data_IF_868324372578
#
_entry.id   IF_868324372578
#
_cell.length_a   1.000
_cell.length_b   1.000
_cell.length_c   1.000
_cell.angle_alpha   90.00
_cell.angle_beta   90.00
_cell.angle_gamma   90.00
#
_symmetry.space_group_name_H-M   'P 1'
#
loop_
_entity.id
_entity.type
_entity.pdbx_description
1 polymer ?
#
# COMPACT_ATOMS: atom_id res chain seq x y z
N UNK A 1 36.06 8.81 -17.85
CA UNK A 1 36.13 7.79 -17.58
C UNK A 1 34.59 7.80 -16.90
N UNK A 2 33.87 7.44 -17.44
CA UNK A 2 32.70 7.40 -16.54
C UNK A 2 32.18 6.32 -15.97
N UNK A 3 32.06 6.12 -14.56
CA UNK A 3 31.76 4.54 -14.07
C UNK A 3 30.10 4.44 -14.23
N UNK A 4 29.56 3.28 -15.34
CA UNK A 4 28.20 3.51 -15.01
C UNK A 4 27.80 2.74 -13.64
N UNK A 5 27.42 3.18 -12.73
CA UNK A 5 27.42 3.17 -10.98
C UNK A 5 26.43 2.65 -11.22
N UNK A 6 25.84 1.02 -11.45
CA UNK A 6 24.80 0.38 -10.59
C UNK A 6 24.21 1.17 -9.43
N UNK A 7 22.96 1.06 -9.04
CA UNK A 7 22.59 1.52 -7.99
C UNK A 7 23.22 0.45 -6.84
N UNK A 8 23.73 1.04 -5.73
CA UNK A 8 24.84 0.60 -4.52
C UNK A 8 23.53 0.27 -3.55
N UNK A 9 22.45 -1.16 -4.17
CA UNK A 9 21.86 -1.88 -3.25
C UNK A 9 22.63 -2.53 -2.24
N UNK A 10 21.79 -2.18 -1.03
CA UNK A 10 22.43 -3.39 0.04
C UNK A 10 22.48 -4.77 -0.27
N UNK A 11 23.40 -5.07 0.13
CA UNK A 11 23.84 -6.71 -0.15
C UNK A 11 24.17 -7.18 1.16
N UNK A 12 23.52 -8.24 1.51
CA UNK A 12 23.86 -8.95 3.01
C UNK A 12 23.64 -10.30 2.93
N UNK A 13 24.81 -10.90 3.45
CA UNK A 13 24.52 -12.27 3.59
C UNK A 13 23.54 -12.97 4.49
N UNK A 14 22.81 -13.88 3.95
CA UNK A 14 21.58 -14.45 4.89
C UNK A 14 21.97 -15.05 6.18
N UNK A 15 23.36 -15.63 6.65
CA UNK A 15 23.67 -16.02 7.32
C UNK A 15 24.38 -14.86 8.64
N UNK A 16 24.57 -13.66 8.40
CA UNK A 16 24.64 -12.89 9.24
C UNK A 16 23.35 -11.48 9.74
N UNK A 17 22.12 -12.27 9.31
CA UNK A 17 20.87 -12.03 9.53
C UNK A 17 20.17 -12.84 10.57
N UNK A 18 21.22 -14.24 10.84
CA UNK A 18 20.36 -14.90 12.00
C UNK A 18 21.32 -14.64 13.04
N UNK A 19 20.16 -13.70 14.02
CA UNK A 19 20.88 -14.04 15.63
C UNK A 19 21.66 -15.46 16.27
N UNK A 20 23.29 -14.97 16.36
CA UNK A 20 23.81 -16.22 17.36
C UNK A 20 22.96 -15.99 18.78
N UNK A 21 22.85 -17.37 19.25
CA UNK A 21 22.30 -17.22 20.55
C UNK A 21 22.92 -16.05 21.67
N UNK A 22 21.97 -15.19 22.33
CA UNK A 22 22.35 -14.49 23.36
C UNK A 22 22.41 -12.85 22.49
N UNK A 23 23.13 -11.94 22.73
CA UNK A 23 22.83 -10.68 22.29
C UNK A 23 23.35 -10.59 21.12
N UNK A 24 22.41 -9.21 20.35
CA UNK A 24 22.90 -9.40 18.67
C UNK A 24 24.37 -9.23 18.99
N UNK A 25 24.89 -9.56 17.93
CA UNK A 25 26.03 -9.01 17.42
C UNK A 25 26.63 -8.11 16.29
N UNK A 26 27.53 -7.45 16.79
CA UNK A 26 27.84 -6.03 15.58
C UNK A 26 27.84 -6.29 14.45
N UNK A 27 28.01 -7.31 13.77
CA UNK A 27 27.65 -8.18 12.15
C UNK A 27 26.12 -8.95 11.64
N UNK A 28 25.66 -8.83 12.97
CA UNK A 28 23.90 -8.54 12.81
C UNK A 28 23.55 -7.31 12.69
N UNK A 29 23.64 -6.65 13.85
CA UNK A 29 23.39 -4.91 13.78
C UNK A 29 23.18 -4.26 12.59
N UNK A 30 24.72 -4.28 12.02
CA UNK A 30 25.40 -3.77 10.96
C UNK A 30 24.66 -4.37 9.15
N UNK A 31 24.24 -6.09 9.43
CA UNK A 31 23.52 -5.85 8.34
C UNK A 31 21.94 -6.33 8.37
N UNK A 32 21.27 -6.18 9.52
CA UNK A 32 19.89 -5.33 9.74
C UNK A 32 19.79 -3.78 9.09
N UNK A 33 21.24 -2.93 9.72
CA UNK A 33 21.23 -1.66 9.16
C UNK A 33 20.81 -1.21 7.94
N UNK A 34 21.78 -2.33 7.19
CA UNK A 34 22.14 -1.85 5.64
C UNK A 34 20.98 -2.63 5.05
N UNK A 35 20.13 -3.40 5.11
CA UNK A 35 18.63 -4.32 4.51
C UNK A 35 17.73 -3.22 4.75
N UNK A 36 17.40 -2.94 6.24
CA UNK A 36 16.56 -1.34 6.40
C UNK A 36 16.60 -0.16 5.58
N UNK A 37 17.88 0.08 5.55
CA UNK A 37 18.32 1.30 5.01
C UNK A 37 18.03 0.77 3.33
N UNK A 38 18.61 -0.04 2.64
CA UNK A 38 18.27 -0.98 1.09
C UNK A 38 16.82 -0.38 0.95
N UNK A 39 16.00 -1.03 1.83
CA UNK A 39 14.52 -0.88 1.65
C UNK A 39 14.37 0.68 1.97
N UNK A 40 14.29 1.28 2.77
CA UNK A 40 14.25 2.44 2.85
C UNK A 40 14.39 3.54 1.74
N UNK A 41 15.64 3.26 0.97
CA UNK A 41 16.07 4.28 -0.10
C UNK A 41 15.63 3.60 -1.63
N UNK A 42 15.30 1.93 -1.48
CA UNK A 42 15.37 1.42 -3.17
C UNK A 42 14.41 0.20 -3.12
N UNK A 43 13.32 0.33 -2.03
CA UNK A 43 12.42 -0.72 -1.52
C UNK A 43 12.90 -2.15 -1.77
N UNK A 44 14.19 -2.26 -1.91
CA UNK A 44 15.01 -3.57 -2.49
C UNK A 44 16.36 -3.71 -1.45
N UNK A 45 16.31 -5.25 -1.37
CA UNK A 45 17.48 -5.09 -1.15
C UNK A 45 18.58 -6.05 -2.11
N UNK A 46 19.73 -7.04 -1.88
CA UNK A 46 19.99 -8.12 -2.27
C UNK A 46 20.62 -9.06 -1.24
N UNK A 47 20.06 -10.22 -1.16
CA UNK A 47 20.25 -11.62 -0.11
C UNK A 47 21.47 -12.63 -0.62
N UNK A 48 22.72 -12.89 -0.08
CA UNK A 48 23.14 -13.51 -0.57
C UNK A 48 23.63 -14.84 0.29
N UNK A 49 23.08 -15.47 -0.78
CA UNK A 49 22.90 -17.00 0.28
C UNK A 49 24.31 -17.71 0.38
N UNK A 50 24.04 -18.93 0.83
CA UNK A 50 25.22 -19.78 1.54
C UNK A 50 25.84 -20.54 0.39
N UNK A 51 26.78 -20.54 0.35
CA UNK A 51 27.70 -21.30 -1.16
C UNK A 51 27.08 -22.79 -1.16
N UNK A 52 25.87 -23.32 -0.63
CA UNK A 52 25.79 -25.38 -0.42
C UNK A 52 24.67 -24.65 -0.99
N UNK A 53 23.75 -23.33 -1.05
CA UNK A 53 22.55 -23.00 -1.56
C UNK A 53 22.55 -22.88 -3.63
N UNK A 54 23.39 -22.16 -3.79
CA UNK A 54 23.52 -21.91 -5.14
C UNK A 54 23.04 -23.05 -6.49
N UNK A 55 24.03 -24.06 -6.14
CA UNK A 55 23.61 -25.56 -6.99
C UNK A 55 22.35 -25.04 -7.31
N UNK A 56 21.47 -25.44 -5.97
CA UNK A 56 19.75 -25.63 -5.74
C UNK A 56 19.23 -24.76 -6.75
N UNK A 57 19.50 -23.17 -6.72
CA UNK A 57 18.49 -21.86 -7.07
C UNK A 57 18.93 -21.86 -8.80
N UNK A 58 20.33 -22.70 -9.12
CA UNK A 58 20.96 -22.65 -10.30
C UNK A 58 19.99 -23.83 -11.58
N UNK A 59 20.12 -25.25 -10.82
CA UNK A 59 19.33 -26.47 -11.13
C UNK A 59 17.65 -25.82 -11.26
N UNK A 60 16.89 -25.58 -10.59
CA UNK A 60 16.21 -25.04 -10.13
C UNK A 60 15.70 -24.48 -11.87
N UNK A 61 16.30 -22.69 -11.84
CA UNK A 61 16.21 -21.92 -13.17
C UNK A 61 16.54 -22.90 -14.40
N UNK A 62 17.51 -24.26 -14.85
CA UNK A 62 17.58 -24.61 -15.94
C UNK A 62 16.62 -25.87 -15.82
N UNK A 63 16.26 -26.28 -14.95
CA UNK A 63 14.93 -27.17 -14.99
C UNK A 63 13.62 -26.32 -15.74
N UNK A 64 13.24 -24.72 -14.95
CA UNK A 64 12.14 -24.05 -15.36
C UNK A 64 12.36 -24.12 -16.58
N UNK A 65 13.28 -24.00 -17.53
CA UNK A 65 13.82 -23.14 -18.87
C UNK A 65 13.29 -24.88 -19.77
N UNK A 66 13.69 -26.07 -19.30
CA UNK A 66 13.53 -27.36 -20.21
C UNK A 66 11.62 -27.42 -19.83
N UNK A 67 11.29 -26.90 -18.68
CA UNK A 67 9.35 -27.36 -18.55
C UNK A 67 8.98 -26.32 -19.60
N UNK A 68 9.28 -24.64 -19.41
CA UNK A 68 8.70 -23.87 -20.48
C UNK A 68 8.88 -24.12 -21.78
N UNK A 69 9.98 -24.91 -22.17
CA UNK A 69 10.66 -24.85 -23.36
C UNK A 69 9.73 -26.18 -24.36
N UNK A 70 9.30 -27.18 -23.37
CA UNK A 70 8.46 -28.05 -24.37
C UNK A 70 6.83 -27.03 -23.94
N UNK A 71 6.47 -26.45 -23.29
CA UNK A 71 5.20 -26.42 -23.65
C UNK A 71 4.53 -25.71 -25.12
N UNK A 72 3.93 -25.96 -25.68
CA UNK A 72 3.09 -24.64 -27.04
C UNK A 72 3.16 -23.77 -27.00
N UNK A 73 3.46 -23.44 -28.41
CA UNK A 73 3.10 -21.79 -28.68
C UNK A 73 2.55 -20.89 -27.59
N UNK A 74 1.12 -21.77 -27.96
CA UNK A 74 -0.32 -20.94 -27.59
C UNK A 74 -0.91 -21.74 -26.22
N UNK A 75 -1.22 -21.30 -25.31
CA UNK A 75 -1.21 -21.67 -24.44
C UNK A 75 -3.23 -22.41 -24.64
N UNK A 76 -3.90 -23.43 -24.20
CA UNK A 76 -5.11 -23.52 -24.24
C UNK A 76 -6.30 -22.45 -23.67
N UNK A 77 -7.37 -22.02 -23.83
CA UNK A 77 -8.10 -20.77 -23.51
C UNK A 77 -8.27 -21.00 -21.85
N UNK A 78 -8.77 -22.42 -21.16
CA UNK A 78 -8.57 -22.64 -20.03
C UNK A 78 -7.51 -22.28 -19.02
N UNK A 79 -6.12 -22.31 -19.89
CA UNK A 79 -4.81 -21.71 -19.16
C UNK A 79 -4.09 -20.81 -19.48
N UNK A 80 -5.31 -19.45 -19.77
CA UNK A 80 -5.44 -17.86 -19.64
C UNK A 80 -5.95 -17.94 -18.57
N UNK A 81 -4.95 -17.18 -17.78
CA UNK A 81 -5.51 -16.61 -16.30
C UNK A 81 -5.38 -15.06 -16.03
N UNK A 82 -6.52 -14.42 -16.14
CA UNK A 82 -6.20 -13.21 -15.49
C UNK A 82 -6.87 -13.33 -14.23
N UNK A 83 -5.48 -13.27 -13.26
CA UNK A 83 -5.53 -12.91 -11.91
C UNK A 83 -7.11 -13.13 -10.84
N UNK A 84 -7.45 -14.10 -10.81
CA UNK A 84 -8.49 -14.46 -9.90
C UNK A 84 -8.90 -14.13 -8.64
N UNK A 85 -8.83 -12.97 -7.80
CA UNK A 85 -8.22 -12.41 -6.49
C UNK A 85 -9.62 -13.50 -5.50
N UNK A 86 -10.23 -14.31 -6.03
CA UNK A 86 -10.73 -14.96 -4.98
C UNK A 86 -10.45 -16.41 -4.55
N UNK A 87 -9.70 -16.67 -5.14
CA UNK A 87 -8.80 -18.31 -5.47
C UNK A 87 -7.53 -18.06 -4.84
N UNK A 88 -6.62 -16.95 -4.27
CA UNK A 88 -5.29 -16.26 -4.43
C UNK A 88 -4.42 -17.46 -3.87
N UNK A 89 -5.24 -18.22 -2.85
CA UNK A 89 -4.25 -19.68 -1.94
C UNK A 89 -4.69 -20.90 -2.54
N UNK A 90 -5.57 -20.95 -3.56
CA UNK A 90 -5.89 -22.38 -4.44
C UNK A 90 -4.94 -22.36 -5.02
N UNK A 91 -4.28 -21.73 -6.45
CA UNK A 91 -3.64 -21.41 -7.36
C UNK A 91 -2.60 -22.81 -7.09
N UNK A 92 -2.50 -24.08 -7.98
CA UNK A 92 -1.18 -24.13 -8.02
C UNK A 92 -0.98 -24.86 -9.74
N UNK A 93 -0.50 -25.16 -10.56
CA UNK A 93 -0.59 -25.65 -11.83
C UNK A 93 0.42 -23.61 -12.76
N UNK A 94 0.30 -24.51 -14.44
CA UNK A 94 0.62 -24.00 -14.79
C UNK A 94 -0.35 -22.73 -15.38
N UNK A 95 -0.06 -21.43 -15.90
CA UNK A 95 -0.90 -20.10 -16.35
C UNK A 95 -0.22 -19.24 -17.22
N UNK A 96 -0.67 -18.37 -18.27
CA UNK A 96 -0.21 -17.68 -18.76
C UNK A 96 -1.32 -16.25 -18.92
N UNK A 97 -0.03 -15.34 -19.19
CA UNK A 97 -0.25 -13.93 -18.99
C UNK A 97 -0.01 -13.42 -20.37
N UNK A 98 -0.82 -13.69 -21.67
CA UNK A 98 -0.75 -12.49 -22.82
C UNK A 98 -0.47 -11.08 -23.08
N UNK A 99 -1.10 -10.64 -21.98
CA UNK A 99 -1.46 -9.19 -22.13
C UNK A 99 0.46 -8.43 -21.27
N UNK A 100 1.08 -9.70 -20.66
CA UNK A 100 2.58 -9.39 -19.91
C UNK A 100 3.19 -10.01 -20.68
N UNK A 101 3.16 -11.24 -21.75
CA UNK A 101 3.98 -11.88 -22.04
C UNK A 101 4.53 -12.95 -21.05
N UNK A 102 3.89 -13.37 -20.31
CA UNK A 102 4.53 -14.28 -19.30
C UNK A 102 3.89 -15.59 -18.85
N UNK A 103 4.67 -16.35 -18.17
CA UNK A 103 4.33 -17.92 -18.89
C UNK A 103 4.78 -18.08 -16.90
N UNK A 104 3.97 -18.55 -16.11
CA UNK A 104 3.81 -19.15 -14.73
C UNK A 104 3.52 -20.18 -14.54
N UNK A 105 4.41 -21.04 -13.88
CA UNK A 105 4.00 -22.22 -13.23
C UNK A 105 3.80 -22.00 -11.76
N UNK A 106 2.93 -21.60 -11.02
CA UNK A 106 2.60 -21.43 -9.23
C UNK A 106 2.99 -22.91 -8.81
N UNK A 107 3.59 -22.92 -7.28
CA UNK A 107 3.82 -24.56 -6.23
C UNK A 107 4.01 -23.42 -5.08
N UNK A 108 2.69 -24.64 -4.49
CA UNK A 108 2.90 -24.21 -3.31
C UNK A 108 2.31 -25.92 -2.50
N UNK A 109 3.31 -26.09 -1.26
CA UNK A 109 3.02 -27.26 -0.53
C UNK A 109 1.70 -27.73 -0.39
N UNK A 110 1.15 -28.72 -0.07
CA UNK A 110 0.29 -29.30 0.75
C UNK A 110 -0.98 -29.82 -0.04
N UNK A 111 -2.03 -29.86 0.11
CA UNK A 111 -3.06 -30.77 -0.27
C UNK A 111 -3.91 -29.69 -1.25
N UNK A 112 -3.34 -29.03 -2.75
CA UNK A 112 -3.83 -28.74 -3.84
C UNK A 112 -4.90 -29.34 -4.37
N UNK A 113 -5.63 -29.03 -4.46
CA UNK A 113 -7.33 -30.06 -5.66
C UNK A 113 -6.87 -30.25 -6.70
N UNK A 114 -6.45 -31.48 -7.36
CA UNK A 114 -6.33 -31.78 -8.47
C UNK A 114 -7.27 -31.43 -9.21
N UNK A 115 -7.31 -30.86 -9.89
CA UNK A 115 -8.67 -30.55 -11.48
C UNK A 115 -8.64 -32.10 -11.46
N UNK A 116 -10.08 -32.74 -11.55
CA UNK A 116 -10.43 -34.10 -12.17
C UNK A 116 -10.52 -33.86 -13.69
N UNK A 117 -8.94 -34.37 -14.25
CA UNK A 117 -8.68 -34.40 -15.81
C UNK A 117 -7.43 -34.34 -15.99
N UNK A 118 -6.31 -33.72 -15.08
CA UNK A 118 -4.98 -33.07 -15.79
C UNK A 118 -4.37 -34.08 -15.90
N UNK A 119 -4.06 -34.48 -17.20
CA UNK A 119 -2.67 -35.26 -17.28
C UNK A 119 -1.49 -35.44 -16.55
N UNK A 120 -0.70 -36.19 -16.05
CA UNK A 120 0.39 -36.15 -15.63
C UNK A 120 1.03 -34.82 -15.78
N UNK A 121 1.01 -33.84 -15.00
CA UNK A 121 2.07 -32.87 -15.63
C UNK A 121 3.61 -33.22 -14.56
N UNK A 122 4.54 -32.53 -15.25
CA UNK A 122 5.84 -32.87 -14.36
C UNK A 122 5.88 -31.29 -13.90
N UNK A 123 6.23 -30.87 -12.85
CA UNK A 123 6.15 -29.55 -12.31
C UNK A 123 8.18 -29.54 -12.88
N UNK A 124 8.40 -27.96 -12.93
CA UNK A 124 9.92 -27.83 -12.97
C UNK A 124 10.48 -28.46 -11.56
N UNK A 125 11.63 -29.16 -11.58
CA UNK A 125 12.65 -29.41 -10.32
C UNK A 125 13.23 -29.21 -9.60
N UNK A 126 13.03 -29.24 -8.47
CA UNK A 126 13.87 -28.75 -6.97
C UNK A 126 12.54 -27.75 -6.54
N UNK A 127 11.42 -27.25 -6.88
CA UNK A 127 10.71 -26.43 -6.07
C UNK A 127 10.33 -26.72 -4.84
N UNK A 128 9.79 -28.06 -4.26
CA UNK A 128 10.05 -28.30 -2.90
C UNK A 128 11.18 -27.95 -2.06
N UNK A 129 12.58 -28.33 -2.39
CA UNK A 129 13.86 -27.59 -1.56
C UNK A 129 13.87 -25.94 -1.94
N UNK A 130 13.74 -25.46 -2.89
CA UNK A 130 13.94 -24.18 -2.97
C UNK A 130 12.38 -23.23 -1.96
N UNK A 131 11.26 -23.87 -2.48
CA UNK A 131 10.23 -23.25 -1.41
C UNK A 131 10.80 -23.38 0.25
N UNK A 132 11.39 -24.58 0.49
CA UNK A 132 11.83 -24.26 1.99
C UNK A 132 12.76 -23.62 2.01
N UNK A 133 13.62 -23.56 1.59
CA UNK A 133 14.83 -22.30 1.71
C UNK A 133 14.78 -20.68 1.48
N UNK A 134 13.93 -20.22 0.51
CA UNK A 134 13.11 -19.30 0.31
C UNK A 134 12.38 -19.24 1.82
N UNK A 135 11.67 -20.00 1.79
CA UNK A 135 10.46 -19.91 3.46
C UNK A 135 11.03 -19.56 4.21
N UNK A 136 12.63 -20.16 4.60
CA UNK A 136 13.34 -19.61 5.32
C UNK A 136 14.15 -18.84 5.69
N UNK A 137 14.73 -18.41 4.76
CA UNK A 137 14.92 -16.76 4.84
C UNK A 137 14.23 -16.04 4.83
N UNK A 138 12.92 -15.74 3.85
CA UNK A 138 11.80 -14.81 4.05
C UNK A 138 11.75 -14.89 5.45
N UNK A 139 11.49 -15.77 6.63
CA UNK A 139 11.35 -15.79 7.88
C UNK A 139 12.19 -15.34 8.74
N UNK A 140 13.57 -15.25 8.25
CA UNK A 140 14.70 -14.94 8.88
C UNK A 140 14.84 -13.22 8.72
N UNK A 141 14.50 -12.96 7.04
CA UNK A 141 14.69 -11.39 6.91
C UNK A 141 13.10 -10.69 7.45
N UNK A 142 11.88 -10.99 7.98
CA UNK A 142 11.17 -10.94 8.52
C UNK A 142 11.46 -10.17 10.40
N UNK A 143 12.53 -11.41 10.81
CA UNK A 143 13.00 -11.60 12.29
C UNK A 143 14.03 -10.12 12.08
N UNK A 144 14.89 -10.16 11.28
CA UNK A 144 16.02 -8.61 10.92
C UNK A 144 15.23 -7.33 11.16
N UNK A 145 13.95 -7.18 10.21
CA UNK A 145 13.00 -6.15 10.04
C UNK A 145 12.08 -5.69 11.56
N UNK A 146 12.00 -6.73 12.18
CA UNK A 146 11.18 -6.67 12.90
C UNK A 146 12.18 -6.59 14.74
N UNK A 147 13.49 -6.67 14.41
CA UNK A 147 14.13 -6.30 15.28
C UNK A 147 15.09 -4.59 14.76
N UNK A 148 14.91 -4.42 13.63
CA UNK A 148 15.29 -3.08 13.23
C UNK A 148 13.79 -2.02 13.43
N UNK A 149 12.46 -2.78 13.47
CA UNK A 149 11.21 -1.83 14.27
C UNK A 149 11.60 -1.94 16.01
N UNK A 150 12.46 -2.48 16.51
CA UNK A 150 12.25 -2.78 17.85
C UNK A 150 10.61 -3.66 18.47
N UNK A 151 10.33 -4.22 17.67
CA UNK A 151 9.32 -5.05 18.12
C UNK A 151 9.55 -6.26 18.71
N UNK A 152 8.72 -6.99 19.69
CA UNK A 152 8.67 -8.31 20.36
C UNK A 152 9.07 -9.10 19.55
N UNK A 153 9.88 -10.24 20.15
CA UNK A 153 10.41 -11.25 19.51
C UNK A 153 9.24 -11.80 18.58
N UNK A 154 9.27 -12.34 17.38
CA UNK A 154 8.39 -13.16 16.66
C UNK A 154 7.34 -12.41 16.49
N UNK A 155 7.00 -10.75 15.83
CA UNK A 155 5.91 -10.33 15.61
C UNK A 155 4.92 -10.70 14.72
N UNK A 156 5.69 -11.66 13.67
CA UNK A 156 4.16 -11.87 12.27
C UNK A 156 3.80 -13.31 12.90
N UNK A 157 4.53 -14.37 13.57
CA UNK A 157 4.02 -15.64 13.21
C UNK A 157 2.57 -15.70 13.69
N UNK A 158 2.00 -15.22 14.03
CA UNK A 158 0.61 -15.50 14.37
C UNK A 158 -0.15 -15.72 12.90
N UNK A 159 0.46 -14.48 11.79
CA UNK A 159 0.35 -13.92 10.11
C UNK A 159 0.78 -14.94 9.52
N UNK A 160 1.43 -16.03 10.00
CA UNK A 160 2.38 -16.83 9.10
C UNK A 160 1.63 -18.52 8.94
N UNK A 161 1.80 -19.14 8.00
CA UNK A 161 1.59 -20.46 8.14
C UNK A 161 2.79 -21.45 9.19
N UNK A 162 1.82 -22.56 9.99
CA UNK A 162 2.93 -23.10 10.86
C UNK A 162 4.21 -23.86 9.58
N UNK A 163 5.36 -24.22 10.09
CA UNK A 163 5.94 -24.90 9.77
C UNK A 163 6.66 -25.85 10.47
N UNK A 164 6.16 -27.19 10.28
CA UNK A 164 5.62 -27.88 9.26
C UNK A 164 3.97 -27.85 8.85
N UNK A 165 3.68 -27.21 7.86
CA UNK A 165 1.91 -26.94 7.66
C UNK A 165 1.39 -28.49 8.30
N UNK A 166 0.16 -28.28 8.83
CA UNK A 166 -0.68 -28.86 9.17
C UNK A 166 -1.32 -29.97 8.16
N UNK A 167 -1.87 -30.83 8.39
CA UNK A 167 -2.94 -31.82 7.91
C UNK A 167 -3.97 -31.19 6.88
N UNK A 168 -3.87 -31.32 5.57
CA UNK A 168 -4.84 -30.73 4.64
C UNK A 168 -4.88 -29.63 4.98
N UNK A 169 -3.52 -28.58 5.45
CA UNK A 169 -3.43 -27.08 4.96
C UNK A 169 -2.64 -27.16 3.53
N UNK A 170 -3.11 -26.16 3.04
CA UNK A 170 -2.07 -25.54 1.67
C UNK A 170 -1.62 -24.65 2.08
N UNK A 171 -0.26 -23.90 1.63
CA UNK A 171 0.46 -22.90 1.90
C UNK A 171 -0.04 -21.91 1.54
N UNK A 172 0.03 -20.76 2.04
CA UNK A 172 -0.70 -19.25 2.11
C UNK A 172 0.55 -19.14 1.02
N UNK A 173 1.61 -19.36 1.12
CA UNK A 173 2.47 -18.68 0.59
C UNK A 173 2.84 -19.53 -0.58
N UNK A 174 3.68 -19.02 -2.11
CA UNK A 174 3.47 -19.40 -3.78
C UNK A 174 5.19 -19.19 -3.70
N UNK A 175 5.63 -20.12 -4.35
CA UNK A 175 7.03 -20.30 -5.73
C UNK A 175 6.34 -20.57 -6.40
N UNK A 176 6.37 -19.07 -7.51
CA UNK A 176 5.78 -19.00 -8.82
C UNK A 176 7.53 -19.03 -9.89
N UNK A 177 7.60 -20.13 -10.85
CA UNK A 177 8.71 -20.02 -11.61
C UNK A 177 7.86 -19.57 -13.19
N UNK A 178 8.69 -17.69 -13.69
CA UNK A 178 7.97 -17.11 -14.31
C UNK A 178 8.99 -17.80 -15.76
N UNK A 179 8.35 -17.18 -17.17
CA UNK A 179 9.04 -17.20 -18.20
C UNK A 179 8.46 -16.26 -18.97
N UNK A 180 9.57 -14.62 -19.14
CA UNK A 180 9.14 -13.77 -19.77
C UNK A 180 9.74 -14.04 -20.79
N UNK A 181 8.81 -13.36 -22.02
CA UNK A 181 9.26 -12.89 -23.37
C UNK A 181 9.45 -14.23 -24.48
N UNK A 182 9.25 -15.05 -24.26
CA UNK A 182 9.73 -16.68 -24.95
C UNK A 182 8.77 -16.35 -26.42
N UNK A 183 9.67 -16.37 -27.81
CA UNK A 183 9.75 -15.84 -28.90
C UNK A 183 8.21 -17.01 -29.64
N UNK A 184 8.45 -18.38 -28.83
CA UNK A 184 7.49 -18.62 -29.66
C UNK A 184 5.73 -18.35 -29.03
N UNK A 185 5.77 -17.48 -28.01
CA UNK A 185 4.32 -16.85 -27.56
C UNK A 185 3.91 -15.46 -28.51
N UNK A 186 5.15 -15.10 -29.37
CA UNK A 186 4.68 -14.04 -30.54
C UNK A 186 4.41 -14.54 -31.68
N UNK A 187 4.28 -15.76 -32.28
CA UNK A 187 4.15 -16.50 -33.36
C UNK A 187 2.40 -16.43 -33.64
N UNK A 188 1.49 -16.31 -32.91
CA UNK A 188 0.20 -16.60 -33.22
C UNK A 188 -0.70 -15.55 -33.46
N UNK A 189 -0.49 -13.95 -32.72
CA UNK A 189 -0.86 -12.61 -33.98
C UNK A 189 0.15 -12.33 -34.87
N UNK A 190 0.77 -13.20 -35.70
CA UNK A 190 1.28 -12.93 -36.76
C UNK A 190 0.66 -13.69 -37.74
N UNK A 191 -0.12 -14.40 -37.51
CA UNK A 191 -0.90 -15.43 -38.57
C UNK A 191 -2.09 -14.36 -38.97
N UNK A 192 -2.58 -13.60 -38.50
CA UNK A 192 -3.52 -12.15 -38.58
C UNK A 192 -3.41 -11.17 -39.51
N UNK A 193 -1.96 -11.24 -39.54
CA UNK A 193 -0.73 -9.97 -40.40
C UNK A 193 -0.23 -10.60 -42.00
N UNK A 194 -0.36 -11.75 -42.29
CA UNK A 194 -0.22 -11.70 -43.95
C UNK A 194 -0.83 -10.85 -44.76
N UNK A 195 -1.38 -10.26 -44.19
CA UNK A 195 -2.17 -9.02 -45.11
C UNK A 195 -2.11 -7.89 -44.88
N UNK A 196 -0.79 -7.02 -45.71
CA UNK A 196 -0.40 -5.70 -45.85
C UNK A 196 0.52 -4.84 -44.82
N UNK A 197 1.47 -4.71 -45.62
CA UNK A 197 2.40 -3.73 -45.69
C UNK A 197 1.70 -2.36 -45.08
N UNK A 198 2.09 -2.13 -43.59
CA UNK A 198 2.67 -1.00 -42.92
C UNK A 198 3.46 -0.78 -41.50
N UNK A 199 4.34 -0.51 -41.13
CA UNK A 199 5.03 -0.68 -39.92
C UNK A 199 4.18 0.06 -38.76
N UNK A 200 3.18 -0.90 -37.93
CA UNK A 200 2.33 -0.32 -37.06
C UNK A 200 2.77 -0.50 -36.03
N UNK A 201 4.42 0.01 -35.77
CA UNK A 201 4.36 -0.56 -34.27
C UNK A 201 3.30 -0.90 -33.27
N UNK A 202 2.81 -1.91 -32.83
CA UNK A 202 1.82 -2.23 -31.87
C UNK A 202 2.37 -1.14 -30.34
N UNK A 203 1.90 -0.15 -30.43
CA UNK A 203 1.77 0.61 -28.71
C UNK A 203 1.24 -0.32 -27.77
N UNK A 204 1.69 -1.31 -27.35
CA UNK A 204 1.40 -1.88 -26.17
C UNK A 204 1.27 -0.97 -25.14
N UNK A 205 -0.04 -0.80 -23.95
CA UNK A 205 0.08 0.19 -23.05
C UNK A 205 1.29 0.14 -22.21
N UNK A 206 1.69 1.19 -21.38
CA UNK A 206 2.68 1.04 -20.88
C UNK A 206 2.56 0.28 -19.76
N UNK A 207 3.71 -0.63 -19.37
CA UNK A 207 3.32 -1.58 -18.38
C UNK A 207 3.19 -1.30 -17.13
N UNK A 208 1.84 -1.78 -16.56
CA UNK A 208 1.47 -1.17 -15.35
C UNK A 208 2.27 -2.11 -14.67
N UNK A 209 2.63 -1.00 -13.97
CA UNK A 209 3.78 -1.28 -12.66
C UNK A 209 3.14 -2.14 -11.39
N UNK A 210 3.77 -3.24 -10.71
CA UNK A 210 3.13 -4.36 -9.87
C UNK A 210 3.70 -4.18 -8.49
N UNK A 211 2.76 -4.52 -7.74
CA UNK A 211 3.28 -4.30 -6.20
C UNK A 211 2.08 -5.54 -5.62
N UNK A 212 3.55 -6.38 -5.21
CA UNK A 212 3.26 -7.62 -4.77
C UNK A 212 2.18 -7.40 -3.10
N UNK A 213 1.46 -8.43 -3.06
CA UNK A 213 0.27 -8.14 -1.78
C UNK A 213 1.27 -9.13 -0.87
N UNK A 214 2.04 -9.86 -1.14
CA UNK A 214 3.19 -10.52 0.20
C UNK A 214 3.25 -9.81 1.29
N UNK A 215 3.89 -10.09 1.99
CA UNK A 215 5.03 -9.70 3.62
C UNK A 215 6.32 -9.24 2.77
N UNK A 216 6.83 -10.60 2.24
CA UNK A 216 8.09 -10.60 1.36
C UNK A 216 7.62 -11.27 0.00
N UNK A 217 8.85 -10.25 -1.00
CA UNK A 217 8.75 -11.38 -1.96
C UNK A 217 10.82 -11.44 -2.14
N UNK A 218 10.79 -12.92 -2.76
CA UNK A 218 12.26 -12.89 -3.14
C UNK A 218 12.58 -13.41 -4.15
N UNK A 219 13.63 -13.00 -5.41
CA UNK A 219 13.41 -13.42 -6.84
C UNK A 219 14.78 -13.54 -7.30
N UNK A 220 15.06 -14.86 -7.62
CA UNK A 220 15.95 -15.18 -8.41
C UNK A 220 15.73 -15.40 -9.84
N UNK A 221 16.70 -14.88 -10.73
CA UNK A 221 16.63 -14.82 -11.74
C UNK A 221 17.76 -15.42 -12.85
N UNK A 222 17.61 -15.37 -14.12
CA UNK A 222 19.00 -16.23 -15.27
C UNK A 222 19.12 -14.92 -15.71
N UNK A 223 18.66 -14.08 -16.07
CA UNK A 223 18.93 -12.75 -16.66
C UNK A 223 18.30 -11.50 -16.35
N UNK A 224 19.44 -9.56 -16.37
CA UNK A 224 18.81 -8.70 -15.80
C UNK A 224 17.49 -8.49 -16.61
N UNK A 225 16.49 -7.45 -16.00
CA UNK A 225 15.49 -7.01 -16.03
C UNK A 225 14.19 -6.60 -15.25
N UNK A 226 14.54 -6.93 -13.99
CA UNK A 226 13.84 -6.42 -12.97
C UNK A 226 14.18 -5.29 -12.47
N UNK A 227 13.29 -4.24 -12.73
CA UNK A 227 12.94 -2.80 -12.07
C UNK A 227 12.72 -2.73 -10.57
N UNK A 228 12.96 -1.91 -9.50
CA UNK A 228 12.08 -1.45 -8.58
C UNK A 228 12.16 0.32 -8.56
N UNK A 229 10.94 0.70 -8.28
CA UNK A 229 10.96 2.40 -8.08
C UNK A 229 11.91 2.25 -6.73
N UNK A 230 12.59 3.42 -6.49
CA UNK A 230 13.53 3.77 -5.61
C UNK A 230 12.60 4.39 -4.95
N UNK A 231 12.98 5.14 -3.92
CA UNK A 231 12.16 6.63 -3.37
C UNK A 231 11.97 7.47 -3.72
N UNK A 232 13.34 8.45 -4.61
CA UNK A 232 13.07 9.39 -5.67
C UNK A 232 11.68 8.85 -6.67
N UNK A 233 11.07 8.22 -6.75
CA UNK A 233 10.44 7.64 -7.84
C UNK A 233 10.93 7.20 -9.28
N UNK A 234 12.62 6.74 -9.64
CA UNK A 234 13.09 6.46 -10.18
C UNK A 234 13.02 5.02 -10.82
N UNK A 235 12.60 4.40 -11.87
CA UNK A 235 12.98 2.89 -11.80
C UNK A 235 14.89 2.60 -11.93
N UNK A 236 15.08 1.57 -11.12
CA UNK A 236 16.64 1.18 -10.59
C UNK A 236 16.34 -0.34 -11.28
N UNK A 237 17.48 -0.56 -12.08
CA UNK A 237 17.47 -2.04 -12.31
C UNK A 237 18.20 -2.53 -11.16
N UNK A 238 17.66 -3.76 -10.78
CA UNK A 238 17.80 -4.85 -9.28
C UNK A 238 18.66 -5.61 -9.39
N UNK A 239 18.20 -6.33 -10.52
CA UNK A 239 19.53 -7.59 -10.67
C UNK A 239 20.02 -7.97 -11.97
N UNK A 240 20.69 -6.92 -12.16
CA UNK A 240 21.83 -6.18 -13.27
C UNK A 240 23.09 -6.62 -13.44
N UNK A 241 23.43 -7.79 -11.64
CA UNK A 241 24.56 -7.76 -11.05
C UNK A 241 24.42 -8.87 -10.39
N UNK A 242 23.75 -9.78 -10.07
CA UNK A 242 23.79 -11.14 -9.39
C UNK A 242 24.24 -11.50 -9.64
N UNK A 243 25.17 -12.30 -8.33
CA UNK A 243 25.72 -13.15 -8.50
C UNK A 243 25.06 -14.91 -8.14
N UNK A 244 25.69 -16.18 -8.69
CA UNK A 244 25.15 -16.87 -8.07
C UNK A 244 23.93 -17.64 -7.31
N UNK A 245 24.79 -17.12 -6.06
CA UNK A 245 24.12 -17.52 -4.88
C UNK A 245 23.58 -16.14 -4.11
N UNK A 246 22.69 -15.03 -5.31
CA UNK A 246 22.39 -13.89 -4.75
C UNK A 246 20.82 -13.61 -5.39
N UNK A 247 20.06 -13.14 -4.75
CA UNK A 247 18.68 -12.56 -5.16
C UNK A 247 18.29 -11.87 -4.58
N UNK A 248 17.43 -11.25 -5.43
CA UNK A 248 16.71 -9.68 -4.90
C UNK A 248 15.56 -10.06 -3.67
N UNK A 249 15.56 -8.92 -2.47
CA UNK A 249 14.13 -9.10 -1.50
C UNK A 249 13.57 -7.75 -1.50
N UNK A 250 12.45 -7.98 -1.73
CA UNK A 250 11.78 -6.69 -1.43
C UNK A 250 10.37 -6.60 -0.14
N UNK A 251 10.31 -5.59 -0.21
CA UNK A 251 8.98 -5.66 0.79
C UNK A 251 7.07 -5.92 -0.23
N UNK A 252 6.67 -5.90 0.60
CA UNK A 252 5.16 -6.36 -0.02
C UNK A 252 3.98 -5.55 0.52
N UNK A 253 3.08 -5.44 0.08
CA UNK A 253 1.55 -4.55 0.36
C UNK A 253 1.48 -5.36 2.78
N UNK A 254 1.43 -6.54 2.23
CA UNK A 254 0.56 -6.99 3.62
C UNK A 254 1.45 -6.55 4.90
N UNK A 255 3.53 -6.29 4.44
CA UNK A 255 4.21 -6.25 5.33
C UNK A 255 3.99 -4.49 5.42
N UNK A 256 3.95 -3.60 4.34
CA UNK A 256 3.15 -1.90 4.92
C UNK A 256 2.29 -2.15 5.89
N UNK A 257 1.40 -2.39 5.69
CA UNK A 257 0.02 -2.60 6.28
C UNK A 257 0.22 -3.09 7.88
N UNK A 258 0.12 -4.39 8.22
CA UNK A 258 1.13 -4.88 9.25
C UNK A 258 2.49 -3.84 10.06
N UNK A 259 3.62 -3.10 9.21
CA UNK A 259 3.80 -2.13 9.58
C UNK A 259 3.42 -1.01 9.96
N UNK A 260 2.29 -0.59 9.45
CA UNK A 260 1.73 0.66 9.69
C UNK A 260 2.31 1.75 8.70
N UNK A 261 2.86 1.46 7.74
CA UNK A 261 3.44 1.74 6.41
C UNK A 261 5.06 2.23 6.89
N UNK A 262 5.54 1.68 7.77
CA UNK A 262 6.63 2.28 8.72
C UNK A 262 8.03 1.43 7.34
N UNK A 263 7.50 0.62 6.58
CA UNK A 263 8.33 -0.36 5.61
C UNK A 263 7.45 -0.49 4.33
N UNK A 264 8.01 0.76 3.06
CA UNK A 264 7.12 0.79 2.05
C UNK A 264 7.29 -0.83 0.86
N UNK A 265 6.04 -0.74 0.49
CA UNK A 265 5.99 -1.89 -0.60
C UNK A 265 6.97 -1.43 -1.86
N UNK A 266 7.59 -2.78 -2.76
CA UNK A 266 8.20 -2.10 -3.84
C UNK A 266 6.90 -2.08 -5.13
N UNK A 267 7.40 -1.16 -5.70
CA UNK A 267 6.81 -1.22 -7.11
C UNK A 267 8.12 -1.58 -7.82
N UNK A 268 7.50 -2.55 -8.56
CA UNK A 268 8.60 -3.30 -9.59
C UNK A 268 7.41 -3.60 -10.90
N UNK A 269 8.52 -3.80 -11.87
CA UNK A 269 8.24 -4.08 -13.16
C UNK A 269 9.51 -4.89 -13.98
N UNK A 270 8.79 -5.90 -14.95
CA UNK A 270 9.78 -6.67 -16.00
C UNK A 270 9.68 -6.12 -16.70
N UNK A 271 11.43 -5.51 -17.59
CA UNK A 271 11.36 -5.14 -18.70
C UNK A 271 11.82 -6.61 -19.76
N UNK A 272 11.28 -6.27 -20.50
CA UNK A 272 11.15 -7.07 -21.69
C UNK A 272 11.77 -6.97 -22.96
N UNK A 273 11.74 -5.56 -23.30
CA UNK A 273 11.99 -5.23 -25.31
C UNK A 273 13.97 -5.23 -25.23
N UNK A 274 14.51 -4.41 -24.25
CA UNK A 274 15.66 -4.81 -24.43
C UNK A 274 16.88 -5.77 -24.63
N UNK A 275 16.11 -7.25 -24.37
CA UNK A 275 17.12 -8.21 -24.31
C UNK A 275 17.06 -8.96 -25.78
N UNK A 276 18.81 -8.24 -26.19
CA UNK A 276 19.21 -9.08 -27.30
C UNK A 276 19.73 -10.67 -27.43
N UNK A 277 19.05 -11.16 -28.11
CA UNK A 277 19.46 -12.45 -28.29
C UNK A 277 18.67 -13.62 -27.37
N UNK A 278 17.39 -13.13 -26.92
CA UNK A 278 16.52 -13.88 -26.34
C UNK A 278 15.79 -14.94 -27.16
N UNK A 279 16.17 -16.20 -27.81
CA UNK A 279 15.85 -16.92 -28.47
C UNK A 279 14.91 -17.97 -27.13
N UNK A 280 15.16 -17.80 -26.16
CA UNK A 280 14.49 -18.76 -25.23
C UNK A 280 13.61 -18.21 -24.00
N UNK A 281 13.49 -16.80 -23.72
CA UNK A 281 12.87 -15.98 -23.10
C UNK A 281 13.99 -16.11 -21.39
N UNK A 282 13.62 -14.98 -20.59
CA UNK A 282 14.03 -14.54 -19.50
C UNK A 282 13.21 -15.48 -18.42
N UNK A 283 13.92 -16.60 -17.80
CA UNK A 283 13.52 -16.86 -16.29
C UNK A 283 13.73 -16.81 -14.96
N UNK A 284 12.69 -16.86 -14.21
CA UNK A 284 12.55 -15.98 -12.75
C UNK A 284 12.29 -16.99 -11.95
N UNK A 285 12.80 -17.12 -10.28
CA UNK A 285 11.92 -18.18 -9.46
C UNK A 285 11.37 -17.06 -8.39
N UNK A 286 10.25 -16.62 -8.37
CA UNK A 286 9.81 -15.43 -7.54
C UNK A 286 8.77 -16.12 -6.22
N UNK A 287 9.47 -15.88 -5.26
CA UNK A 287 8.77 -16.69 -3.77
C UNK A 287 8.36 -15.32 -3.15
N UNK A 288 6.88 -15.58 -3.06
CA UNK A 288 6.34 -14.56 -1.75
C UNK A 288 6.06 -15.07 -0.96
N UNK A 289 5.88 -14.93 0.78
CA UNK A 289 5.64 -14.81 1.93
C UNK A 289 4.84 -14.12 2.28
N UNK A 290 3.30 -15.02 1.77
CA UNK A 290 1.92 -14.71 2.07
C UNK A 290 1.62 -14.70 3.75
N UNK A 291 0.74 -13.49 3.86
CA UNK A 291 -0.11 -13.87 5.06
C UNK A 291 -1.21 -15.01 5.19
N UNK A 292 -1.42 -15.78 6.24
CA UNK A 292 -2.31 -16.98 6.05
C UNK A 292 -3.61 -16.31 6.20
N UNK A 293 -4.12 -16.78 4.92
CA UNK A 293 -6.01 -16.69 4.96
C UNK A 293 -6.70 -16.42 5.89
N UNK A 294 -6.72 -16.99 7.23
CA UNK A 294 -7.30 -17.10 8.24
C UNK A 294 -7.19 -16.08 9.62
N UNK A 295 -5.76 -15.19 9.33
CA UNK A 295 -5.71 -14.50 10.24
C UNK A 295 -5.97 -12.73 10.06
N UNK A 296 -5.45 -12.11 10.46
CA UNK A 296 -5.78 -10.69 10.58
C UNK A 296 -4.30 -9.85 10.44
N UNK A 297 -4.09 -8.72 10.22
CA UNK A 297 -3.30 -7.54 10.10
C UNK A 297 -3.92 -6.86 10.76
N UNK A 298 -2.79 -6.91 11.77
CA UNK A 298 -2.83 -5.64 13.07
C UNK A 298 -1.46 -5.15 13.22
N UNK A 299 -1.70 -3.69 13.49
CA UNK A 299 -0.49 -3.15 14.31
C UNK A 299 -0.36 -3.00 15.49
N UNK A 300 -1.03 -3.62 16.26
CA UNK A 300 -1.04 -3.94 17.81
C UNK A 300 0.87 -4.06 17.97
N UNK A 301 1.41 -4.71 17.22
CA UNK A 301 2.95 -4.62 17.87
C UNK A 301 3.41 -3.50 17.36
N UNK A 302 3.24 -2.54 16.82
CA UNK A 302 3.84 -1.63 16.11
C UNK A 302 3.41 -0.69 17.38
N UNK A 303 2.40 -0.56 17.67
CA UNK A 303 1.33 0.13 18.69
C UNK A 303 2.09 -0.20 20.28
N UNK A 304 2.72 -1.50 20.49
CA UNK A 304 2.97 -2.20 21.85
C UNK A 304 4.68 -1.74 21.83
N UNK A 305 5.37 -1.44 20.37
CA UNK A 305 6.85 -1.09 20.81
C UNK A 305 7.01 0.48 20.54
N UNK A 306 5.53 1.59 20.79
CA UNK A 306 5.58 2.61 20.73
C UNK A 306 5.58 4.08 19.76
N UNK A 307 5.18 2.64 18.57
CA UNK A 307 4.97 3.62 16.83
C UNK A 307 3.90 4.41 16.78
N UNK A 308 3.59 5.25 16.27
CA UNK A 308 2.73 6.02 16.10
C UNK A 308 1.97 5.22 15.05
N UNK A 309 0.10 5.17 15.40
CA UNK A 309 0.12 4.64 14.01
C UNK A 309 -1.37 4.91 13.87
N UNK A 310 -1.41 5.70 12.76
CA UNK A 310 -2.43 6.53 11.80
C UNK A 310 -3.94 5.62 12.03
N UNK A 311 -4.42 6.86 11.37
CA UNK A 311 -6.11 6.37 11.60
C UNK A 311 -6.34 4.65 10.86
N UNK A 312 -6.02 4.62 9.21
CA UNK A 312 -6.24 4.25 8.63
C UNK A 312 -5.48 2.67 8.61
N UNK A 313 -4.63 2.26 9.29
CA UNK A 313 -4.14 1.25 10.28
C UNK A 313 -4.59 0.64 11.88
N UNK A 314 -5.54 1.47 12.28
CA UNK A 314 -6.00 1.31 13.44
C UNK A 314 -6.81 0.46 13.58
N UNK A 315 -7.58 0.09 12.58
CA UNK A 315 -8.93 -1.44 12.61
C UNK A 315 -7.72 -2.57 11.92
N UNK A 316 -7.82 -3.56 12.22
CA UNK A 316 -7.35 -4.91 11.90
C UNK A 316 -8.22 -5.34 10.52
N UNK A 317 -7.54 -5.68 9.46
CA UNK A 317 -7.96 -6.43 8.30
C UNK A 317 -7.95 -7.47 8.21
N UNK A 318 -8.65 -8.29 7.85
CA UNK A 318 -8.93 -9.65 7.34
C UNK A 318 -7.80 -9.99 6.83
N UNK A 319 -7.14 -11.07 6.20
CA UNK A 319 -6.52 -11.10 5.24
C UNK A 319 -7.02 -11.70 3.92
N UNK A 320 -7.99 -12.60 3.96
CA UNK A 320 -9.24 -12.70 3.01
C UNK A 320 -9.14 -11.27 2.32
N UNK A 321 -10.05 -10.27 3.32
CA UNK A 321 -10.34 -9.29 2.61
C UNK A 321 -9.82 -8.42 1.97
N UNK A 322 -7.94 -8.16 2.85
CA UNK A 322 -7.32 -7.99 2.06
C UNK A 322 -6.41 -8.07 0.64
N UNK A 323 -6.50 -9.51 0.35
CA UNK A 323 -6.63 -10.01 -0.55
C UNK A 323 -7.54 -9.85 -1.74
N UNK A 324 -8.77 -9.70 -1.20
CA UNK A 324 -9.84 -9.66 -2.16
C UNK A 324 -9.96 -7.83 -3.09
N UNK A 325 -9.41 -6.74 -1.74
CA UNK A 325 -9.43 -5.30 -1.82
C UNK A 325 -8.25 -5.46 -3.47
N UNK A 326 -9.14 -4.28 -4.14
CA UNK A 326 -8.20 -3.73 -4.90
C UNK A 326 -7.23 -2.74 -3.73
N UNK A 327 -5.66 -2.38 -4.17
CA UNK A 327 -4.85 -1.45 -3.53
C UNK A 327 -4.29 -0.51 -4.85
N UNK A 328 -4.84 0.52 -4.85
CA UNK A 328 -4.61 1.77 -5.75
C UNK A 328 -2.99 2.27 -5.05
N UNK A 329 -1.92 2.14 -5.89
CA UNK A 329 -0.53 2.29 -5.59
C UNK A 329 -0.43 3.94 -5.93
N UNK A 330 -1.34 4.76 -6.68
CA UNK A 330 -1.28 6.56 -7.01
C UNK A 330 -1.09 6.99 -5.87
N UNK A 331 -1.70 6.33 -4.64
CA UNK A 331 -2.35 7.50 -3.60
C UNK A 331 -0.87 6.58 -1.98
N UNK A 332 0.18 5.69 -2.54
CA UNK A 332 0.90 5.50 -1.63
C UNK A 332 2.10 6.29 -1.53
N UNK A 333 2.24 6.57 -3.38
CA UNK A 333 3.84 7.11 -3.22
C UNK A 333 3.33 8.64 -4.02
N UNK A 334 2.23 9.16 -3.48
CA UNK A 334 1.81 10.59 -4.03
C UNK A 334 2.03 10.83 -2.37
N UNK A 335 2.57 10.12 -1.35
CA UNK A 335 2.76 10.80 -0.17
C UNK A 335 3.67 11.35 -0.17
N UNK A 336 4.54 12.17 -1.27
CA UNK A 336 5.54 12.85 -1.04
C UNK A 336 5.10 14.47 -0.87
N UNK A 337 4.70 14.67 0.70
CA UNK A 337 5.03 15.40 1.35
C UNK A 337 5.14 15.76 2.80
N UNK A 338 5.85 15.10 3.38
CA UNK A 338 6.76 15.37 4.38
C UNK A 338 7.44 16.39 4.09
N UNK A 339 7.03 17.88 4.94
CA UNK A 339 7.38 19.27 4.63
C UNK A 339 8.46 18.93 5.93
N UNK A 340 9.48 18.60 5.55
CA UNK A 340 11.01 18.98 5.85
C UNK A 340 10.53 20.19 5.75
N UNK A 341 11.00 20.95 7.17
CA UNK A 341 10.84 22.60 7.35
C UNK A 341 12.26 22.90 6.76
N UNK A 342 12.08 23.25 5.59
CA UNK A 342 13.56 24.08 5.16
C UNK A 342 12.90 25.75 4.45
N UNK A 343 13.01 26.96 5.70
CA UNK A 343 12.70 28.04 5.43
C UNK A 343 13.34 28.72 3.65
N UNK A 344 12.30 28.82 3.08
CA UNK A 344 13.03 30.09 1.96
C UNK A 344 13.22 31.15 2.20
N UNK A 345 14.58 31.55 2.21
CA UNK A 345 14.81 32.64 2.26
C UNK A 345 13.94 33.38 1.47
N UNK A 346 13.60 35.01 1.77
CA UNK A 346 12.65 35.98 1.11
C UNK A 346 13.60 36.78 -0.34
N UNK A 347 12.82 35.86 -1.38
CA UNK A 347 13.58 37.02 -2.54
C UNK A 347 12.09 37.37 -3.13
N UNK A 348 12.10 38.63 -3.48
CA UNK A 348 11.10 39.43 -3.85
C UNK A 348 11.50 39.38 -5.75
N UNK A 349 10.50 39.64 -6.13
CA UNK A 349 10.14 39.71 -7.79
C UNK A 349 8.88 39.21 -8.36
N UNK A 350 7.79 40.00 -9.07
CA UNK A 350 6.53 39.49 -9.74
C UNK A 350 7.15 39.83 -10.90
N UNK A 351 6.43 38.73 -11.48
CA UNK A 351 5.66 39.09 -13.20
C UNK A 351 4.63 37.74 -13.13
N UNK A 352 3.23 38.61 -13.49
CA UNK A 352 2.20 37.85 -14.04
C UNK A 352 2.40 37.40 -15.79
N UNK A 353 1.63 36.28 -16.19
CA UNK A 353 0.20 36.85 -16.98
C UNK A 353 -0.42 35.53 -17.28
N UNK A 354 -1.90 36.33 -17.60
CA UNK A 354 -2.68 35.79 -18.63
C UNK A 354 -3.76 34.54 -17.90
N UNK A 355 -4.67 35.05 -17.85
CA UNK A 355 -5.77 34.60 -17.97
C UNK A 355 -6.19 33.66 -19.08
N UNK A 356 -7.26 32.45 -19.08
CA UNK A 356 -7.83 32.00 -19.89
C UNK A 356 -8.73 31.09 -19.00
N UNK A 357 -9.96 32.09 -19.14
CA UNK A 357 -11.61 31.39 -18.88
C UNK A 357 -11.80 30.26 -19.71
N UNK A 358 -12.11 29.22 -18.91
CA UNK A 358 -12.74 28.34 -19.31
C UNK A 358 -14.12 27.99 -18.29
N UNK A 359 -15.36 28.11 -18.83
CA UNK A 359 -16.75 27.80 -18.52
C UNK A 359 -17.09 26.47 -16.83
N UNK A 360 -17.49 26.92 -16.31
CA UNK A 360 -18.12 25.74 -15.62
C UNK A 360 -19.02 25.02 -15.43
N UNK A 361 -18.75 23.46 -15.35
CA UNK A 361 -20.12 22.62 -14.57
C UNK A 361 -19.97 22.27 -13.41
N UNK A 362 -21.13 22.69 -12.72
CA UNK A 362 -20.48 22.27 -11.25
C UNK A 362 -21.06 21.41 -10.39
N UNK A 363 -20.66 20.38 -10.53
CA UNK A 363 -20.22 19.43 -9.65
C UNK A 363 -19.00 18.78 -8.72
N UNK A 364 -18.63 18.62 -8.01
CA UNK A 364 -17.50 18.49 -7.36
C UNK A 364 -16.11 19.36 -7.60
N UNK A 365 -16.45 20.48 -6.66
CA UNK A 365 -14.72 21.30 -7.05
C UNK A 365 -14.60 21.16 -5.35
N UNK A 366 -13.68 20.64 -5.07
CA UNK A 366 -13.03 20.91 -3.45
C UNK A 366 -13.39 22.33 -2.86
N UNK A 367 -14.17 22.04 -1.88
CA UNK A 367 -14.02 23.29 -0.99
C UNK A 367 -12.56 23.89 -0.70
N UNK A 368 -12.72 25.44 -1.01
CA UNK A 368 -11.58 26.12 -0.67
C UNK A 368 -11.18 25.49 0.83
N UNK A 369 -10.13 25.54 1.22
CA UNK A 369 -9.05 25.18 2.25
C UNK A 369 -9.94 25.11 3.52
N UNK A 370 -10.02 26.98 3.65
CA UNK A 370 -10.23 27.44 4.63
C UNK A 370 -12.13 27.53 5.18
N UNK A 371 -12.78 26.98 4.15
CA UNK A 371 -14.67 26.45 3.87
C UNK A 371 -14.41 25.03 4.43
N UNK A 372 -13.43 24.14 3.96
CA UNK A 372 -13.20 22.64 4.43
C UNK A 372 -12.88 22.73 6.04
N UNK A 373 -12.21 23.51 6.52
CA UNK A 373 -11.66 23.42 7.61
C UNK A 373 -12.81 23.94 8.98
N UNK A 374 -12.99 25.22 8.38
CA UNK A 374 -14.71 25.85 8.96
C UNK A 374 -15.92 24.21 9.04
N UNK A 375 -16.22 23.52 8.67
CA UNK A 375 -16.73 22.74 7.68
C UNK A 375 -16.08 21.35 9.12
N UNK A 376 -15.03 21.31 9.16
CA UNK A 376 -14.61 20.22 10.01
C UNK A 376 -14.40 20.78 11.40
N UNK A 377 -14.37 21.62 11.93
CA UNK A 377 -14.34 22.55 13.29
C UNK A 377 -15.31 22.66 13.87
N UNK A 378 -16.84 22.78 12.68
CA UNK A 378 -18.18 22.36 13.17
C UNK A 378 -18.97 21.28 13.17
N UNK A 379 -17.81 20.18 12.58
CA UNK A 379 -18.66 18.44 12.46
C UNK A 379 -17.58 17.96 14.06
N UNK A 380 -16.35 18.48 14.39
CA UNK A 380 -15.74 18.07 15.16
C UNK A 380 -16.58 18.54 17.01
N UNK A 381 -17.29 20.16 16.81
CA UNK A 381 -17.81 20.66 17.81
C UNK A 381 -19.12 19.98 17.95
N UNK A 382 -19.94 19.54 17.05
CA UNK A 382 -20.99 19.02 17.12
C UNK A 382 -21.00 17.50 17.67
N UNK A 383 -19.72 17.07 17.33
CA UNK A 383 -19.49 15.71 17.74
C UNK A 383 -19.20 15.69 19.47
N UNK A 384 -18.40 16.55 19.68
CA UNK A 384 -18.46 17.02 21.34
C UNK A 384 -19.65 17.37 22.05
N UNK A 385 -20.51 18.10 21.43
CA UNK A 385 -21.57 18.11 22.15
C UNK A 385 -22.74 17.43 22.29
N UNK A 386 -22.44 16.31 21.35
CA UNK A 386 -23.34 14.95 21.49
C UNK A 386 -22.75 14.06 22.58
N UNK A 387 -21.19 14.17 22.48
CA UNK A 387 -21.10 12.95 23.19
C UNK A 387 -21.09 13.26 25.16
N UNK A 388 -21.00 14.77 24.99
CA UNK A 388 -21.26 15.66 26.48
C UNK A 388 -23.16 15.06 26.95
N UNK A 389 -23.47 15.33 26.08
CA UNK A 389 -24.94 15.06 25.98
C UNK A 389 -25.20 13.46 26.21
N UNK A 390 -24.68 12.82 25.47
CA UNK A 390 -24.91 11.46 25.83
C UNK A 390 -24.61 10.47 26.95
N UNK A 391 -23.41 11.45 27.52
CA UNK A 391 -22.23 11.58 28.70
C UNK A 391 -23.35 11.73 29.87
N UNK A 392 -24.51 12.71 29.93
CA UNK A 392 -25.55 13.22 30.69
C UNK A 392 -26.90 12.25 30.74
N UNK A 393 -26.90 11.65 29.60
CA UNK A 393 -28.41 11.61 29.14
C UNK A 393 -29.58 12.75 28.53
N UNK A 394 -28.78 13.60 27.94
CA UNK A 394 -29.49 14.40 27.12
C UNK A 394 -29.96 14.20 26.00
N UNK A 395 -30.79 13.92 25.85
CA UNK A 395 -31.64 13.58 24.44
C UNK A 395 -31.22 15.46 23.81
N UNK A 396 -30.50 15.62 22.59
CA UNK A 396 -30.41 16.62 21.70
C UNK A 396 -30.72 16.60 20.31
N UNK A 397 -31.24 17.34 19.70
CA UNK A 397 -31.14 17.66 18.14
C UNK A 397 -30.42 18.40 17.29
N UNK A 398 -29.31 18.35 16.86
CA UNK A 398 -29.06 19.82 15.92
C UNK A 398 -30.24 20.50 14.96
N UNK A 399 -30.13 21.72 14.45
CA UNK A 399 -30.83 22.20 13.10
C UNK A 399 -30.26 21.80 11.86
N UNK A 400 -31.11 21.83 11.08
CA UNK A 400 -30.42 21.41 9.55
C UNK A 400 -30.87 22.34 8.51
N UNK A 401 -31.03 23.52 8.81
CA UNK A 401 -31.64 24.53 7.95
C UNK A 401 -30.74 25.49 8.11
N UNK A 402 -29.99 25.99 6.64
CA UNK A 402 -28.71 26.39 5.99
C UNK A 402 -28.56 28.12 6.34
N UNK A 403 -29.77 28.50 6.57
CA UNK A 403 -30.07 30.20 6.73
C UNK A 403 -30.94 30.08 8.23
N UNK A 404 -30.15 29.32 9.32
CA UNK A 404 -30.84 29.12 10.73
C UNK A 404 -30.46 30.59 11.47
N UNK A 405 -29.49 31.43 10.83
CA UNK A 405 -28.95 32.75 11.89
C UNK A 405 -29.84 33.56 11.47
N UNK A 406 -31.01 33.93 10.35
CA UNK A 406 -31.84 35.00 10.24
C UNK A 406 -33.23 35.14 11.53
N UNK A 407 -32.78 33.33 12.04
CA UNK A 407 -34.81 33.23 12.53
C UNK A 407 -34.61 33.33 13.73
N UNK A 408 -34.00 33.32 14.82
CA UNK A 408 -33.92 33.17 15.94
C UNK A 408 -34.74 33.48 17.13
N UNK A 409 -34.85 34.96 16.36
CA UNK A 409 -35.92 35.92 17.20
C UNK A 409 -37.17 36.32 16.48
N UNK A 410 -37.75 35.53 15.65
CA UNK A 410 -38.75 35.45 14.87
C UNK A 410 -39.64 34.46 15.60
N UNK A 411 -41.18 35.27 16.35
CA UNK A 411 -41.82 34.01 16.28
C UNK A 411 -42.58 33.25 16.04
N UNK A 412 -42.32 33.20 14.30
CA UNK A 412 -42.65 32.11 13.56
C UNK A 412 -41.34 31.35 13.24
N UNK A 413 -40.52 31.34 14.07
CA UNK A 413 -39.06 30.87 13.16
C UNK A 413 -39.21 29.46 12.41
N UNK A 414 -38.53 28.74 11.27
CA UNK A 414 -38.79 27.80 10.35
C UNK A 414 -37.94 27.11 11.06
N UNK A 415 -37.45 27.09 12.01
CA UNK A 415 -36.55 26.02 13.07
C UNK A 415 -37.68 25.66 14.08
N UNK A 416 -39.03 26.79 14.49
CA UNK A 416 -39.60 26.22 15.11
C UNK A 416 -40.82 25.22 14.32
N UNK A 417 -41.30 25.70 13.18
CA UNK A 417 -42.10 24.63 12.43
C UNK A 417 -41.39 23.23 11.96
N UNK A 418 -39.80 23.48 11.89
CA UNK A 418 -39.66 22.07 11.80
C UNK A 418 -39.41 21.40 13.05
N UNK A 419 -39.48 21.58 13.98
CA UNK A 419 -39.77 21.04 15.09
C UNK A 419 -40.98 20.64 15.30
N UNK A 420 -42.11 20.76 14.95
CA UNK A 420 -43.59 20.43 15.03
C UNK A 420 -43.17 19.60 14.49
N UNK A 421 -42.93 19.86 12.77
CA UNK A 421 -43.17 18.84 11.95
C UNK A 421 -42.56 17.17 12.12
N UNK A 422 -41.10 17.12 12.34
CA UNK A 422 -40.60 15.81 13.24
C UNK A 422 -41.16 15.71 14.10
N UNK A 423 -42.10 15.99 15.04
CA UNK A 423 -42.92 15.61 16.69
C UNK A 423 -41.81 16.09 17.83
N UNK A 424 -40.57 16.75 17.80
CA UNK A 424 -39.74 17.22 18.26
C UNK A 424 -40.14 17.41 19.94
N UNK A 425 -39.68 17.36 20.86
CA UNK A 425 -40.88 17.45 22.26
C UNK A 425 -40.32 18.86 22.53
N UNK A 426 -41.63 19.36 23.22
CA UNK A 426 -41.19 20.70 23.86
C UNK A 426 -40.46 20.81 25.41
N UNK A 427 -39.34 21.27 25.45
CA UNK A 427 -38.10 21.34 26.52
C UNK A 427 -36.95 20.17 26.22
N UNK A 428 -36.90 19.81 25.07
CA UNK A 428 -35.59 19.01 24.49
C UNK A 428 -35.22 19.96 24.23
N UNK A 429 -34.04 19.91 23.87
CA UNK A 429 -32.69 21.03 23.76
C UNK A 429 -32.51 20.71 21.91
N UNK A 430 -33.32 21.52 21.21
CA UNK A 430 -32.59 21.98 20.16
C UNK A 430 -31.67 23.34 19.48
N UNK A 431 -30.27 22.19 18.91
CA UNK A 431 -29.40 23.10 18.98
C UNK A 431 -28.99 23.71 17.99
N UNK A 432 -29.02 24.83 17.76
CA UNK A 432 -28.38 25.58 16.19
C UNK A 432 -27.06 25.71 16.06
N UNK A 433 -26.41 25.27 14.94
CA UNK A 433 -24.87 25.19 14.76
C UNK A 433 -24.30 26.48 14.94
N UNK A 434 -24.89 27.65 15.04
CA UNK A 434 -24.29 28.84 14.64
C UNK A 434 -24.16 29.20 16.54
N UNK A 435 -25.15 28.64 17.22
CA UNK A 435 -24.57 28.85 18.57
C UNK A 435 -23.73 27.89 19.58
N UNK A 436 -23.38 27.08 18.97
CA UNK A 436 -22.08 26.47 19.08
C UNK A 436 -20.41 27.44 19.22
N UNK A 437 -19.87 27.53 20.81
CA UNK A 437 -19.04 28.41 20.92
C UNK A 437 -18.15 28.98 20.29
N UNK A 438 -18.56 30.10 19.59
CA UNK A 438 -17.59 31.15 18.33
C UNK A 438 -16.16 30.91 18.83
N UNK A 439 -15.78 30.66 20.15
CA UNK A 439 -14.28 30.69 20.68
C UNK A 439 -13.41 29.34 20.16
N UNK A 440 -14.37 28.24 20.67
CA UNK A 440 -13.98 26.79 20.23
C UNK A 440 -13.34 27.02 18.66
N UNK A 441 -14.21 27.42 17.91
CA UNK A 441 -14.36 27.53 16.51
C UNK A 441 -12.84 28.09 16.30
N UNK A 442 -12.88 29.47 16.33
CA UNK A 442 -11.63 30.22 16.24
C UNK A 442 -10.42 29.44 16.97
N UNK A 443 -10.40 29.03 18.00
CA UNK A 443 -9.00 28.32 18.87
C UNK A 443 -8.89 27.13 17.71
N UNK A 444 -9.55 26.79 17.38
CA UNK A 444 -9.44 25.49 16.30
C UNK A 444 -8.61 25.98 15.25
N UNK A 445 -9.46 26.84 14.51
CA UNK A 445 -9.05 27.19 13.41
C UNK A 445 -7.32 27.95 13.49
N UNK A 446 -6.89 28.20 14.73
CA UNK A 446 -5.87 28.95 15.44
C UNK A 446 -4.71 28.07 15.11
N UNK A 447 -5.09 26.85 15.94
CA UNK A 447 -4.57 25.70 15.89
C UNK A 447 -3.74 25.01 14.38
N UNK A 448 -4.51 25.17 13.82
CA UNK A 448 -4.07 24.89 12.08
C UNK A 448 -3.53 25.56 10.98
N UNK A 449 -4.03 27.08 11.68
CA UNK A 449 -3.46 28.13 10.51
C UNK A 449 -3.38 29.10 11.55
N UNK A 450 -1.95 29.21 12.10
CA UNK A 450 -1.32 30.34 13.23
C UNK A 450 -1.32 31.85 12.58
N UNK A 451 -2.27 32.29 12.74
CA UNK A 451 -2.50 33.85 12.65
C UNK A 451 -3.45 33.96 11.95
N UNK A 452 -4.59 33.07 11.81
CA UNK A 452 -6.05 32.94 11.04
C UNK A 452 -6.76 34.51 11.76
N UNK A 453 -6.74 34.68 13.08
CA UNK A 453 -7.22 36.09 14.06
C UNK A 453 -6.83 37.24 13.26
N UNK A 454 -5.01 37.29 12.76
CA UNK A 454 -4.39 38.56 12.78
C UNK A 454 -4.94 38.93 11.17
N UNK A 455 -5.58 37.58 10.35
CA UNK A 455 -6.00 38.25 8.83
C UNK A 455 -7.31 38.74 8.74
N UNK A 456 -8.45 38.44 9.95
CA UNK A 456 -9.76 39.09 10.08
C UNK A 456 -9.99 40.05 10.70
N UNK A 457 -8.97 40.82 11.58
CA UNK A 457 -9.34 41.55 12.56
C UNK A 457 -9.99 42.94 12.15
N UNK A 458 -10.45 43.27 10.61
CA UNK A 458 -10.96 44.05 10.22
C UNK A 458 -12.85 43.73 10.25
N UNK A 459 -13.02 43.08 11.03
CA UNK A 459 -14.85 42.90 10.77
C UNK A 459 -15.62 42.02 11.55
N UNK A 460 -14.45 42.21 13.36
CA UNK A 460 -15.04 42.37 14.49
C UNK A 460 -14.96 42.77 15.52
N UNK A 461 -15.38 44.10 15.60
CA UNK A 461 -15.49 45.15 16.69
C UNK A 461 -16.38 43.87 17.90
N UNK A 462 -15.42 44.10 19.36
CA UNK A 462 -16.47 43.39 20.18
C UNK A 462 -17.36 44.09 20.79
N UNK A 463 -18.70 44.02 20.61
CA UNK A 463 -19.50 44.58 21.89
C UNK A 463 -19.36 44.13 23.10
N UNK A 464 -19.37 45.39 23.89
CA UNK A 464 -18.87 45.22 25.26
C UNK A 464 -20.22 44.70 26.23
N UNK A 465 -20.20 44.24 27.20
CA UNK A 465 -21.43 43.37 27.79
C UNK A 465 -22.16 44.87 28.86
N UNK A 466 -23.16 44.45 28.16
CA UNK A 466 -24.33 45.29 29.12
C UNK A 466 -24.89 44.44 30.17
N UNK A 467 -24.67 45.50 31.55
CA UNK A 467 -25.06 44.86 32.70
C UNK A 467 -26.08 44.32 32.87
N UNK A 468 -26.20 43.04 34.20
CA UNK A 468 -27.65 43.19 34.85
C UNK A 468 -28.16 43.96 35.89
N UNK A 469 -29.11 44.46 35.47
CA UNK A 469 -30.53 45.27 36.22
C UNK A 469 -31.47 44.01 36.55
N UNK A 470 -32.07 44.21 37.74
CA UNK A 470 -33.00 43.33 38.71
C UNK A 470 -34.64 43.72 38.12
N UNK A 471 -34.94 42.65 38.12
CA UNK A 471 -36.82 43.07 38.73
C UNK A 471 -36.21 43.57 39.77
N UNK A 472 -37.16 44.48 40.63
CA UNK A 472 -38.52 44.31 41.52
C UNK A 472 -38.70 45.84 42.12
N UNK A 473 -39.54 46.41 41.54
CA UNK A 473 -40.72 46.97 42.79
C UNK A 473 -41.77 47.36 41.75
N UNK A 474 -43.40 47.20 42.26
CA UNK A 474 -44.63 46.81 41.75
C UNK A 474 -44.98 48.85 41.77
N UNK A 475 -46.08 48.59 41.25
CA UNK A 475 -47.26 49.86 41.17
C UNK A 475 -47.28 51.08 41.04
N UNK A 476 -47.46 51.58 40.36
CA UNK A 476 -49.06 52.57 39.94
C UNK A 476 -49.40 52.13 39.16
#
# INVERSE_FOLDING_TARGET
MAGNGLPSLGRVRLTDLIPSEGLPSDSYKLSVSTLSQSFAQYSAAIIQFPASDGPLLRSCLDSARLYFHQRPSYPAADMIHTNDSREWCKTSGYYADPQLWQETYDYRPGLTPSEPGNSLEFPPAGLIDVFALLGKASRDILDAISFYLNLRSSPFTEVLDNVPLRNREVSSSVLSVCCHARPSFQGAQHHNLTTQEDGRLVIYPDHDHHVDKSLVSIVKSDKAGLHVRDFHGRWVLVDGDLGPQEAVVFPGLALYQATAGYVNPALHRTEINDMPGNMYGRFSLAFKLMPKSMSSLSCSEMRAAGHGVEAQFQLPITVDDFMQRSHPTDQLFNRQSFQSFSFPTAQDGSMKPLLRRRKNNSRCKPLPPSKRLRLEAQRVLKERVQDIADKKGIKLRFCSLKECENHVHALDSPCANIRIEIKWPAGVPFVHPHDLPNKAKISFLEAYEPGWTATHDMDLSPTEPGQAGQHSTNCN
#
